data_IF_385422121947
#
_entry.id   IF_385422121947
#
_cell.length_a   1.000
_cell.length_b   1.000
_cell.length_c   1.000
_cell.angle_alpha   90.00
_cell.angle_beta   90.00
_cell.angle_gamma   90.00
#
_symmetry.space_group_name_H-M   'P 1'
#
loop_
_entity.id
_entity.type
_entity.pdbx_description
1 polymer ?
#
# COMPACT_ATOMS: atom_id res chain seq x y z
N UNK A 1 27.26 7.22 20.99
CA UNK A 1 26.18 6.96 21.16
C UNK A 1 25.41 8.07 20.19
N UNK A 2 25.21 8.12 18.83
CA UNK A 2 24.72 9.44 18.02
C UNK A 2 23.17 9.08 18.22
N UNK A 3 22.29 9.42 18.97
CA UNK A 3 20.60 9.66 19.18
C UNK A 3 20.51 10.56 17.87
N UNK A 4 19.72 10.29 16.99
CA UNK A 4 19.07 10.75 15.85
C UNK A 4 16.91 11.71 16.32
N UNK A 5 16.70 12.83 15.98
CA UNK A 5 15.91 12.93 15.85
C UNK A 5 15.82 13.67 14.05
N UNK A 6 15.57 13.43 13.64
CA UNK A 6 15.32 14.13 12.49
C UNK A 6 13.60 13.61 11.92
N UNK A 7 13.31 14.86 10.88
CA UNK A 7 12.26 15.25 10.64
C UNK A 7 12.38 15.70 9.09
N UNK A 8 11.76 14.84 8.39
CA UNK A 8 11.38 15.70 6.72
C UNK A 8 10.29 15.13 5.71
N UNK A 9 9.74 16.73 6.04
CA UNK A 9 9.19 16.85 4.73
C UNK A 9 9.07 16.51 3.53
N UNK A 10 7.82 15.64 2.28
CA UNK A 10 7.88 15.82 1.57
C UNK A 10 6.76 16.07 0.49
N UNK A 11 6.78 16.61 -0.87
CA UNK A 11 5.90 17.26 -1.34
C UNK A 11 5.84 17.04 -2.77
N UNK A 12 4.67 16.11 -3.31
CA UNK A 12 4.16 15.78 -4.70
C UNK A 12 5.56 15.08 -5.21
N UNK A 13 5.92 13.97 -4.28
CA UNK A 13 7.40 13.58 -4.56
C UNK A 13 6.59 12.28 -5.00
N UNK A 14 7.48 11.31 -6.21
CA UNK A 14 7.13 10.18 -6.69
C UNK A 14 8.07 9.40 -5.82
N UNK A 15 7.22 8.42 -5.41
CA UNK A 15 7.70 7.13 -4.87
C UNK A 15 7.66 5.58 -5.53
N UNK A 16 6.93 5.78 -7.27
CA UNK A 16 7.16 4.76 -7.86
C UNK A 16 8.52 4.43 -7.93
N UNK A 17 9.83 4.83 -7.32
CA UNK A 17 11.42 4.44 -7.76
C UNK A 17 11.18 3.34 -6.66
N UNK A 18 10.94 3.67 -5.44
CA UNK A 18 11.09 2.89 -4.23
C UNK A 18 10.01 1.85 -4.32
N UNK A 19 8.77 1.99 -4.65
CA UNK A 19 8.04 0.55 -4.40
C UNK A 19 8.06 -0.37 -6.05
N UNK A 20 8.53 -0.24 -7.01
CA UNK A 20 9.29 -1.07 -7.68
C UNK A 20 10.46 -1.35 -7.20
N UNK A 21 11.33 -1.11 -6.22
CA UNK A 21 12.59 -2.27 -5.54
C UNK A 21 11.45 -3.01 -4.65
N UNK A 22 10.40 -3.28 -4.30
CA UNK A 22 9.67 -3.90 -2.92
C UNK A 22 8.94 -4.69 -4.13
N UNK A 23 7.65 -4.27 -5.02
CA UNK A 23 7.22 -4.48 -6.08
C UNK A 23 7.69 -4.57 -7.71
N UNK A 24 8.66 -5.54 -8.25
CA UNK A 24 9.42 -5.12 -9.24
C UNK A 24 7.56 -5.69 -10.22
N UNK A 25 7.05 -6.08 -10.22
CA UNK A 25 6.13 -6.83 -11.10
C UNK A 25 4.97 -5.15 -11.61
N UNK A 26 4.82 -4.17 -11.02
CA UNK A 26 4.18 -3.31 -10.88
C UNK A 26 4.13 -2.33 -12.16
N UNK A 27 3.10 -2.36 -12.41
CA UNK A 27 2.66 -1.92 -13.67
C UNK A 27 3.28 -0.68 -14.28
N UNK A 28 4.59 -0.35 -15.40
CA UNK A 28 4.99 0.76 -15.73
C UNK A 28 3.99 2.18 -16.27
N UNK A 29 2.66 1.83 -15.98
CA UNK A 29 1.81 2.88 -16.34
C UNK A 29 1.03 3.38 -15.17
N UNK A 30 1.47 2.74 -14.01
CA UNK A 30 1.66 3.18 -12.33
C UNK A 30 2.38 4.38 -12.17
N UNK A 31 1.08 4.99 -11.50
CA UNK A 31 2.09 6.30 -10.95
C UNK A 31 1.56 6.60 -9.38
N UNK A 32 2.58 6.82 -8.38
CA UNK A 32 2.67 7.26 -7.92
C UNK A 32 3.05 8.69 -6.78
N UNK A 33 2.53 9.53 -6.36
CA UNK A 33 2.16 10.13 -5.86
C UNK A 33 2.17 10.87 -4.68
N UNK A 34 2.82 11.13 -3.75
CA UNK A 34 2.92 11.22 -2.36
C UNK A 34 3.48 12.45 -1.80
N UNK A 35 2.76 13.17 -0.55
CA UNK A 35 2.65 13.93 0.11
C UNK A 35 3.09 13.79 1.74
N UNK A 36 4.05 14.26 2.73
CA UNK A 36 3.95 14.16 3.92
C UNK A 36 5.22 14.14 4.65
N UNK A 37 4.68 13.87 6.27
CA UNK A 37 6.32 13.94 7.02
C UNK A 37 6.60 12.41 7.20
N UNK A 38 7.97 12.60 7.21
CA UNK A 38 8.21 11.78 8.07
C UNK A 38 9.80 11.87 9.23
N UNK A 39 9.16 11.90 10.64
CA UNK A 39 9.89 11.27 11.58
C UNK A 39 10.83 10.23 11.68
N UNK A 40 12.12 10.38 12.18
CA UNK A 40 12.88 8.86 12.81
C UNK A 40 13.87 9.62 13.54
N UNK A 41 13.49 8.59 14.90
CA UNK A 41 13.70 8.79 16.36
C UNK A 41 14.93 7.63 15.94
N UNK A 42 16.23 8.03 17.31
CA UNK A 42 16.90 6.50 17.64
C UNK A 42 18.36 6.60 16.81
N UNK A 43 19.42 4.98 17.59
CA UNK A 43 20.43 5.60 16.67
C UNK A 43 20.38 5.06 15.58
N UNK A 44 21.03 6.30 14.73
CA UNK A 44 21.54 5.85 13.33
C UNK A 44 22.26 4.38 13.16
N UNK A 45 23.07 4.52 13.97
CA UNK A 45 24.03 3.35 14.15
C UNK A 45 23.70 1.77 14.48
N UNK A 46 22.04 1.77 14.81
CA UNK A 46 21.29 0.85 15.06
C UNK A 46 19.75 0.82 14.39
N UNK A 47 19.92 -0.01 13.61
CA UNK A 47 18.41 -0.02 13.22
C UNK A 47 17.54 -0.58 13.13
N UNK A 48 17.65 -1.05 14.35
CA UNK A 48 16.67 -2.15 14.79
C UNK A 48 15.93 -1.67 15.98
N UNK A 49 16.46 -0.40 16.59
CA UNK A 49 16.02 0.69 17.39
C UNK A 49 15.44 1.81 17.09
N UNK A 50 15.72 1.69 15.91
CA UNK A 50 15.03 3.34 14.96
C UNK A 50 13.21 3.01 15.36
N UNK A 51 12.77 4.12 15.63
CA UNK A 51 11.47 4.34 15.79
C UNK A 51 11.23 5.37 14.02
N UNK A 52 10.09 4.84 13.41
CA UNK A 52 9.99 5.82 12.46
C UNK A 52 8.32 5.98 12.36
N UNK A 53 7.86 7.39 12.31
CA UNK A 53 6.43 7.84 12.33
C UNK A 53 6.55 8.55 10.96
N UNK A 54 5.68 7.82 10.04
CA UNK A 54 5.19 8.84 8.94
C UNK A 54 3.59 8.79 8.53
N UNK A 55 3.61 10.40 8.51
CA UNK A 55 2.05 10.99 7.92
C UNK A 55 2.44 10.75 6.28
N UNK A 56 1.14 10.29 5.32
CA UNK A 56 0.93 10.55 4.55
C UNK A 56 -0.25 11.60 4.84
N UNK A 57 0.10 12.92 4.26
CA UNK A 57 -1.14 13.52 4.13
C UNK A 57 -1.96 13.66 2.67
N UNK A 58 -0.90 13.68 1.55
CA UNK A 58 -1.72 13.22 0.26
C UNK A 58 -1.12 12.25 -0.04
N UNK A 59 -2.07 11.26 -0.94
CA UNK A 59 -1.17 10.21 -1.92
C UNK A 59 -2.38 10.24 -2.85
N UNK A 60 -1.70 10.12 -4.29
CA UNK A 60 -2.47 10.08 -5.54
C UNK A 60 -1.91 9.01 -6.03
N UNK A 61 -2.55 8.16 -6.48
CA UNK A 61 -2.21 6.76 -7.11
C UNK A 61 -2.92 6.61 -8.47
N UNK A 62 -2.47 6.82 -9.50
CA UNK A 62 -2.91 6.80 -11.11
C UNK A 62 -2.61 5.35 -11.23
N UNK A 63 -3.46 4.40 -12.07
CA UNK A 63 -3.56 3.17 -12.52
C UNK A 63 -4.02 3.41 -13.70
N UNK A 64 -3.41 3.52 -15.10
CA UNK A 64 -3.85 4.11 -16.54
C UNK A 64 -4.93 5.20 -16.82
N UNK A 65 -6.08 5.05 -15.88
CA UNK A 65 -7.28 5.90 -16.72
C UNK A 65 -8.01 5.72 -14.87
N UNK A 66 -7.68 4.79 -14.45
CA UNK A 66 -8.14 5.29 -13.06
C UNK A 66 -7.19 5.88 -11.88
N UNK A 67 -7.74 6.67 -10.73
CA UNK A 67 -7.36 7.53 -9.93
C UNK A 67 -8.12 7.02 -8.78
N UNK A 68 -7.12 6.90 -7.69
CA UNK A 68 -7.32 6.79 -5.96
C UNK A 68 -6.56 7.65 -5.74
N UNK A 69 -7.40 8.28 -4.51
CA UNK A 69 -6.58 9.33 -3.48
C UNK A 69 -6.77 8.43 -1.96
N UNK A 70 -6.24 9.03 -0.90
CA UNK A 70 -6.28 8.76 0.40
C UNK A 70 -7.36 9.51 0.76
N UNK A 71 -8.23 9.23 1.61
CA UNK A 71 -9.45 10.08 2.25
C UNK A 71 -9.52 10.92 3.32
N UNK A 72 -8.49 10.58 3.87
CA UNK A 72 -7.39 11.19 5.26
C UNK A 72 -6.26 10.70 5.40
N UNK A 73 -5.27 11.52 6.17
CA UNK A 73 -3.95 11.40 5.95
C UNK A 73 -3.99 10.13 6.87
N UNK A 74 -2.67 9.13 6.12
CA UNK A 74 -2.62 7.87 6.46
C UNK A 74 -1.02 7.72 7.62
N UNK A 75 -1.52 7.28 8.72
CA UNK A 75 -0.35 7.04 9.29
C UNK A 75 0.51 5.95 9.38
N UNK A 76 1.29 6.01 8.98
CA UNK A 76 2.65 4.35 9.07
C UNK A 76 3.68 4.46 10.29
N UNK A 77 3.60 3.42 11.15
CA UNK A 77 4.99 3.88 11.44
C UNK A 77 5.75 2.15 11.66
N UNK A 78 7.41 2.54 12.06
CA UNK A 78 7.99 1.25 12.03
C UNK A 78 8.80 1.68 13.40
N UNK A 79 8.07 0.41 14.51
CA UNK A 79 8.91 0.05 15.42
C UNK A 79 9.26 -1.30 16.08
N UNK A 80 9.95 -1.16 16.38
CA UNK A 80 10.82 -3.01 16.92
C UNK A 80 10.77 -3.84 16.10
N UNK A 81 11.23 -3.33 14.43
CA UNK A 81 11.04 -3.70 13.32
C UNK A 81 9.59 -4.24 12.95
N UNK A 82 8.77 -3.32 13.36
CA UNK A 82 7.42 -3.47 13.13
C UNK A 82 6.55 -3.09 12.53
N UNK A 83 6.58 -3.15 11.02
CA UNK A 83 5.65 -1.62 10.69
C UNK A 83 3.97 -1.88 10.63
N UNK A 84 3.37 -1.10 11.48
CA UNK A 84 2.02 -0.75 11.33
C UNK A 84 1.57 0.49 10.32
N UNK A 85 0.51 -0.25 9.71
CA UNK A 85 -0.19 0.26 8.88
C UNK A 85 -1.63 0.74 9.40
N UNK A 86 -1.98 2.08 10.15
CA UNK A 86 -2.83 2.86 10.57
C UNK A 86 -3.90 3.06 10.01
N UNK A 87 -5.66 2.94 9.77
CA UNK A 87 -6.47 3.07 9.16
C UNK A 87 -6.41 3.81 7.90
N UNK A 88 -5.89 3.56 6.82
CA UNK A 88 -5.81 3.80 5.41
C UNK A 88 -6.71 3.50 4.39
N UNK A 89 -7.46 4.65 4.77
CA UNK A 89 -8.79 5.01 3.34
C UNK A 89 -8.32 5.39 2.22
N UNK A 90 -8.78 4.54 1.19
CA UNK A 90 -8.52 5.18 -0.38
C UNK A 90 -9.85 5.05 -0.91
N UNK A 91 -9.48 6.44 -1.54
CA UNK A 91 -11.02 6.40 -2.10
C UNK A 91 -11.25 6.86 -3.69
N UNK A 92 -11.86 6.46 -4.76
CA UNK A 92 -11.45 6.64 -6.29
C UNK A 92 -13.09 6.51 -7.04
N UNK A 93 -12.79 6.42 -8.30
CA UNK A 93 -13.83 6.05 -9.33
C UNK A 93 -14.16 4.58 -8.52
N UNK A 94 -15.75 4.48 -8.47
CA UNK A 94 -16.43 3.00 -8.06
C UNK A 94 -15.19 2.28 -6.90
N UNK A 95 -14.51 2.99 -5.95
CA UNK A 95 -13.49 2.80 -5.18
C UNK A 95 -13.29 2.99 -3.73
N UNK A 96 -13.46 2.39 -2.99
CA UNK A 96 -13.73 2.99 -0.98
C UNK A 96 -12.90 1.48 -0.73
N UNK A 97 -11.80 1.89 -0.03
CA UNK A 97 -10.96 0.52 0.02
C UNK A 97 -10.60 1.09 1.77
N UNK A 98 -10.29 0.19 2.41
CA UNK A 98 -10.26 0.15 4.11
C UNK A 98 -9.00 -0.55 4.07
N UNK A 99 -7.81 -0.60 4.53
CA UNK A 99 -6.82 -1.18 4.45
C UNK A 99 -5.96 -0.47 5.76
N UNK A 100 -6.03 -1.75 6.79
CA UNK A 100 -5.04 -1.48 8.19
C UNK A 100 -4.22 -3.01 8.33
N UNK A 101 -2.93 -3.40 8.91
CA UNK A 101 -2.48 -4.53 9.49
C UNK A 101 -1.17 -4.20 9.94
N UNK A 102 -0.24 -5.40 10.21
CA UNK A 102 1.02 -4.79 10.44
C UNK A 102 1.93 -5.68 9.52
N UNK A 103 3.12 -5.80 9.70
CA UNK A 103 4.15 -6.54 9.11
C UNK A 103 5.67 -6.17 10.12
N UNK A 104 5.66 -7.65 10.59
CA UNK A 104 7.06 -7.85 11.00
C UNK A 104 8.17 -8.08 10.30
N UNK A 105 8.78 -7.02 10.15
CA UNK A 105 10.44 -7.81 9.37
C UNK A 105 10.84 -8.50 10.11
N UNK A 106 11.20 -8.64 11.26
CA UNK A 106 11.90 -9.69 11.67
C UNK A 106 11.64 -11.47 11.93
N UNK A 107 10.66 -11.41 11.82
CA UNK A 107 9.77 -13.01 11.17
C UNK A 107 9.23 -12.98 10.29
N UNK A 108 9.47 -12.04 9.46
CA UNK A 108 9.13 -12.15 7.70
C UNK A 108 7.34 -12.36 7.70
N UNK A 109 6.69 -12.09 8.43
CA UNK A 109 5.35 -12.30 9.04
C UNK A 109 4.47 -10.89 9.12
N UNK A 110 3.34 -11.36 8.12
CA UNK A 110 2.09 -9.91 7.76
C UNK A 110 1.02 -10.62 8.11
N UNK A 111 0.08 -9.16 8.76
CA UNK A 111 -1.19 -9.61 9.17
C UNK A 111 -1.81 -7.57 8.52
N UNK A 112 -2.45 -8.19 7.63
CA UNK A 112 -3.03 -7.40 6.69
C UNK A 112 -4.47 -7.13 6.51
N UNK A 113 -5.24 -6.67 6.83
CA UNK A 113 -6.78 -6.53 6.13
C UNK A 113 -6.82 -5.63 5.17
N UNK A 114 -7.79 -5.99 3.89
CA UNK A 114 -8.33 -4.51 3.19
C UNK A 114 -9.87 -5.50 3.56
N UNK A 115 -10.57 -4.35 3.13
CA UNK A 115 -11.93 -4.08 3.24
C UNK A 115 -12.93 -2.99 2.47
N UNK A 116 -13.84 -3.39 1.62
CA UNK A 116 -14.55 -2.50 0.78
C UNK A 116 -15.07 -2.58 -0.52
N UNK A 117 -15.00 -1.49 -1.18
CA UNK A 117 -15.15 -1.88 -3.12
C UNK A 117 -14.00 -1.32 -4.02
N UNK A 118 -13.81 -1.92 -4.74
CA UNK A 118 -13.18 -1.97 -5.70
C UNK A 118 -13.27 -1.79 -7.15
N UNK A 119 -13.10 -1.00 -8.19
CA UNK A 119 -13.29 -0.87 -9.57
C UNK A 119 -12.15 -2.03 -9.97
N UNK A 120 -12.64 -2.98 -10.66
CA UNK A 120 -11.48 -4.03 -10.88
C UNK A 120 -10.73 -3.86 -11.99
N UNK A 121 -10.89 -2.04 -12.96
CA UNK A 121 -10.07 -1.65 -13.72
C UNK A 121 -8.30 -1.20 -12.52
N UNK A 122 -8.49 -1.16 -11.51
CA UNK A 122 -7.31 -0.90 -10.62
C UNK A 122 -6.30 -2.52 -10.46
N UNK A 123 -6.70 -3.52 -11.00
CA UNK A 123 -5.85 -4.49 -11.24
C UNK A 123 -4.92 -4.49 -12.67
N UNK A 124 -5.19 -3.93 -13.86
CA UNK A 124 -4.00 -3.19 -14.94
C UNK A 124 -2.85 -2.56 -13.73
N UNK A 125 -3.02 -1.96 -12.56
CA UNK A 125 -2.18 -1.75 -12.34
C UNK A 125 -0.89 -2.42 -11.34
N UNK A 126 -1.38 -3.76 -10.90
CA UNK A 126 -1.03 -4.45 -10.12
C UNK A 126 -0.64 -5.81 -10.89
N UNK A 127 -1.14 -5.80 -12.19
CA UNK A 127 -1.12 -7.45 -13.51
C UNK A 127 -1.33 -6.82 -14.48
N UNK A 128 -0.09 -7.18 -15.14
CA UNK A 128 0.49 -6.71 -16.64
C UNK A 128 -0.57 -7.17 -17.92
N UNK A 129 -1.09 -8.30 -17.74
CA UNK A 129 -2.04 -9.51 -18.40
C UNK A 129 -3.07 -9.09 -18.41
N UNK A 130 -3.91 -8.39 -17.49
CA UNK A 130 -5.21 -8.15 -16.70
C UNK A 130 -5.64 -7.06 -17.04
N UNK A 131 -6.85 -7.42 -17.99
CA UNK A 131 -7.76 -6.16 -17.71
C UNK A 131 -9.31 -6.66 -17.04
N UNK A 132 -9.61 -5.45 -15.91
CA UNK A 132 -10.80 -6.32 -15.50
C UNK A 132 -11.68 -4.56 -15.56
N UNK A 133 -12.84 -4.98 -15.89
CA UNK A 133 -14.21 -3.78 -15.67
C UNK A 133 -15.13 -4.68 -14.92
N UNK A 134 -15.96 -3.17 -14.14
CA UNK A 134 -16.92 -3.97 -12.55
C UNK A 134 -16.11 -3.31 -11.67
N UNK A 135 -17.41 -3.96 -10.66
CA UNK A 135 -16.92 -3.23 -9.16
C UNK A 135 -16.90 -4.77 -8.10
N UNK A 136 -15.88 -4.64 -7.06
CA UNK A 136 -15.89 -5.84 -6.62
C UNK A 136 -16.05 -5.74 -5.30
N UNK A 137 -16.63 -6.18 -4.33
CA UNK A 137 -16.43 -5.85 -3.09
C UNK A 137 -15.85 -7.10 -2.62
N UNK A 138 -14.97 -6.82 -1.26
CA UNK A 138 -13.75 -7.11 -1.10
C UNK A 138 -13.92 -7.32 0.33
N UNK A 139 -13.47 -8.09 1.12
CA UNK A 139 -13.21 -8.06 2.81
C UNK A 139 -12.21 -9.51 2.62
N UNK A 140 -11.00 -9.23 3.23
CA UNK A 140 -10.02 -9.96 3.00
C UNK A 140 -8.64 -9.84 4.15
N UNK A 141 -8.21 -11.26 4.90
CA UNK A 141 -6.77 -10.81 5.02
C UNK A 141 -6.04 -11.44 4.75
N UNK A 142 -4.57 -10.84 4.64
CA UNK A 142 -3.61 -11.37 4.31
C UNK A 142 -2.88 -11.55 5.57
N UNK A 143 -2.65 -13.48 6.04
CA UNK A 143 -1.96 -13.45 7.16
C UNK A 143 -0.35 -14.89 6.48
N UNK A 144 0.24 -14.72 7.53
CA UNK A 144 1.19 -15.54 7.19
C UNK A 144 2.88 -14.98 6.74
N UNK A 145 3.32 -15.58 5.69
CA UNK A 145 4.54 -15.04 5.44
C UNK A 145 4.68 -14.14 4.51
N UNK A 146 5.64 -12.98 4.90
CA UNK A 146 5.39 -11.63 3.73
C UNK A 146 5.48 -11.88 2.20
N UNK A 147 6.51 -13.11 1.87
CA UNK A 147 6.34 -13.37 0.48
C UNK A 147 5.52 -14.20 0.10
N UNK A 148 4.65 -15.40 0.72
CA UNK A 148 3.81 -16.02 0.54
C UNK A 148 2.39 -16.13 1.42
N UNK A 149 1.66 -14.74 1.74
CA UNK A 149 0.63 -14.93 2.20
C UNK A 149 -0.50 -16.28 2.30
N UNK A 150 -1.22 -15.99 3.04
CA UNK A 150 -2.54 -17.09 3.07
C UNK A 150 -3.58 -16.54 2.65
N UNK A 151 -4.75 -15.96 2.18
CA UNK A 151 -5.18 -14.96 1.84
C UNK A 151 -6.67 -15.91 2.11
N UNK A 152 -7.04 -15.34 3.05
CA UNK A 152 -8.56 -15.37 3.46
C UNK A 152 -9.98 -14.47 3.12
N UNK A 153 -10.72 -14.63 2.67
CA UNK A 153 -12.03 -13.53 2.42
C UNK A 153 -13.05 -14.43 1.01
N UNK A 154 -13.66 -13.11 1.66
CA UNK A 154 -15.04 -13.38 0.31
C UNK A 154 -14.94 -12.02 -0.79
N UNK A 155 -14.91 -12.60 -2.25
CA UNK A 155 -14.74 -11.59 -2.71
C UNK A 155 -16.15 -11.48 -3.61
N UNK A 156 -17.35 -10.60 -4.08
CA UNK A 156 -18.32 -10.60 -4.76
C UNK A 156 -17.91 -9.79 -6.11
N UNK A 157 -17.89 -10.11 -7.09
CA UNK A 157 -17.87 -9.21 -8.40
C UNK A 157 -19.39 -8.94 -8.84
N UNK A 158 -19.95 -7.24 -9.43
CA UNK A 158 -20.95 -7.23 -10.07
C UNK A 158 -20.22 -7.05 -11.33
N UNK A 159 -20.96 -7.29 -12.41
CA UNK A 159 -21.10 -7.13 -13.92
C UNK A 159 -19.52 -7.31 -14.38
N UNK A 160 -19.05 -7.52 -13.59
CA UNK A 160 -17.50 -8.16 -14.15
C UNK A 160 -16.89 -8.69 -15.24
N UNK A 161 -15.69 -8.42 -15.59
CA UNK A 161 -15.60 -8.92 -16.71
C UNK A 161 -14.16 -8.52 -16.25
N UNK A 162 -13.22 -9.78 -17.04
CA UNK A 162 -11.71 -10.21 -16.71
C UNK A 162 -10.97 -10.29 -18.36
N UNK A 163 -10.24 -9.91 -18.54
CA UNK A 163 -9.54 -10.57 -19.17
C UNK A 163 -8.39 -10.45 -19.51
N UNK A 164 -7.68 -11.79 -20.03
CA UNK A 164 -6.12 -12.01 -19.76
C UNK A 164 -6.07 -12.27 -20.89
N UNK A 165 -4.64 -11.71 -21.22
CA UNK A 165 -3.78 -11.31 -22.51
C UNK A 165 -2.37 -12.41 -22.31
N UNK A 166 -3.01 -13.80 -22.76
CA UNK A 166 -1.85 -14.55 -22.56
C UNK A 166 -0.86 -13.99 -24.11
N UNK A 167 0.73 -13.65 -24.10
CA UNK A 167 1.11 -13.67 -25.06
C UNK A 167 1.56 -15.01 -25.65
#
# INVERSE_FOLDING_TARGET
>A
EMDADLSLSISDTSLDPYIRIVQPGLSPFTRIIGSGQVRVVGELANLEHLVVDTEVSQLDLRFLDYHVDNAAPIQVSLDERVIRIGDMRLIGEDTELDIAGNIDLTDEQMAVRVAGTANLGILQGFLRDVRGRGRASLDATFDGPMFSPVINGVMTVDNGRLRHFAL
#
